data_IF_527432604474
#
_entry.id   IF_527432604474
#
_cell.length_a   1.000
_cell.length_b   1.000
_cell.length_c   1.000
_cell.angle_alpha   90.00
_cell.angle_beta   90.00
_cell.angle_gamma   90.00
#
_symmetry.space_group_name_H-M   'P 1'
#
loop_
_entity.id
_entity.type
_entity.pdbx_description
1 polymer ?
#
# COMPACT_ATOMS: atom_id res chain seq x y z
N UNK A 1 18.23 18.12 10.08
CA UNK A 1 17.31 18.45 9.13
C UNK A 1 16.24 18.09 9.12
N UNK A 2 14.63 18.00 9.22
CA UNK A 2 13.51 17.58 9.63
C UNK A 2 13.34 16.55 7.87
N UNK A 3 13.46 15.48 8.02
CA UNK A 3 13.03 14.76 6.32
C UNK A 3 11.99 14.57 6.37
N UNK A 4 11.22 14.46 5.08
CA UNK A 4 9.80 14.46 4.29
C UNK A 4 9.13 13.38 5.30
N UNK A 5 9.67 12.35 6.05
CA UNK A 5 8.72 11.53 6.72
C UNK A 5 8.41 11.87 7.91
N UNK A 6 8.88 12.51 8.36
CA UNK A 6 8.89 13.30 10.09
C UNK A 6 7.92 14.09 9.65
N UNK A 7 7.86 15.10 8.85
CA UNK A 7 6.89 16.19 8.20
C UNK A 7 5.23 15.40 7.88
N UNK A 8 5.30 14.31 7.48
CA UNK A 8 4.39 13.09 7.05
C UNK A 8 3.50 13.09 8.42
N UNK A 9 4.30 12.48 9.06
CA UNK A 9 4.00 11.76 10.50
C UNK A 9 3.39 12.40 11.28
N UNK A 10 4.30 13.93 11.54
CA UNK A 10 3.67 15.26 12.07
C UNK A 10 2.25 15.50 11.52
N UNK A 11 1.74 15.40 10.40
CA UNK A 11 0.64 16.16 9.82
C UNK A 11 -0.18 14.78 10.04
N UNK A 12 0.11 13.64 9.92
CA UNK A 12 -0.87 12.48 10.69
C UNK A 12 -1.27 12.69 11.94
N UNK A 13 -0.69 12.71 12.80
CA UNK A 13 -1.08 12.71 14.67
C UNK A 13 -1.86 14.26 14.39
N UNK A 14 -1.63 15.31 13.66
CA UNK A 14 -2.89 16.88 13.87
C UNK A 14 -4.23 15.82 13.25
N UNK A 15 -4.22 15.64 12.22
CA UNK A 15 -5.42 14.66 11.43
C UNK A 15 -6.13 13.75 12.45
N UNK A 16 -5.17 12.81 13.04
CA UNK A 16 -6.17 12.07 14.24
C UNK A 16 -6.56 12.66 15.39
N UNK A 17 -5.88 13.57 15.68
CA UNK A 17 -7.06 14.38 17.15
C UNK A 17 -7.81 15.08 16.54
N UNK A 18 -7.93 15.26 15.43
CA UNK A 18 -9.49 16.02 14.34
C UNK A 18 -10.22 14.87 14.54
N UNK A 19 -9.42 13.65 13.96
CA UNK A 19 -10.20 12.73 13.22
C UNK A 19 -11.05 12.05 14.87
N UNK A 20 -10.50 11.59 15.62
CA UNK A 20 -10.88 11.14 17.43
C UNK A 20 -11.95 12.07 18.12
N UNK A 21 -11.76 13.54 17.86
CA UNK A 21 -12.74 14.44 18.31
C UNK A 21 -14.34 14.03 17.45
N UNK A 22 -14.35 13.83 15.90
CA UNK A 22 -15.65 13.56 15.24
C UNK A 22 -16.00 11.88 15.70
N UNK A 23 -15.18 11.33 15.70
CA UNK A 23 -15.58 9.92 16.14
C UNK A 23 -14.86 8.89 16.46
N UNK A 24 -14.82 8.93 18.31
CA UNK A 24 -14.18 8.08 19.03
C UNK A 24 -13.68 6.58 18.46
N UNK A 25 -12.74 6.24 18.70
CA UNK A 25 -12.05 4.78 18.78
C UNK A 25 -13.26 3.75 18.91
N UNK A 26 -14.18 4.11 20.22
CA UNK A 26 -15.28 3.13 20.70
C UNK A 26 -16.36 3.19 19.48
N UNK A 27 -16.80 4.41 19.29
CA UNK A 27 -17.64 4.25 18.04
C UNK A 27 -17.38 3.63 16.75
N UNK A 28 -16.21 3.69 16.36
CA UNK A 28 -15.49 2.80 15.30
C UNK A 28 -15.58 1.53 15.63
N UNK A 29 -15.32 0.90 16.72
CA UNK A 29 -14.93 -0.03 17.07
C UNK A 29 -16.66 -0.72 16.80
N UNK A 30 -17.46 -0.41 17.56
CA UNK A 30 -19.06 -0.44 17.48
C UNK A 30 -19.09 -1.11 16.39
N UNK A 31 -18.90 0.25 15.31
CA UNK A 31 -19.13 0.03 13.89
C UNK A 31 -18.65 -0.80 12.92
N UNK A 32 -17.48 -1.31 13.48
CA UNK A 32 -16.75 -2.63 12.58
C UNK A 32 -17.42 -3.85 13.33
N UNK A 33 -18.17 -3.85 14.82
CA UNK A 33 -18.00 -5.28 15.61
C UNK A 33 -19.19 -5.58 14.91
N UNK A 34 -20.65 -4.69 13.46
CA UNK A 34 -21.48 -5.23 13.20
C UNK A 34 -21.09 -5.77 11.82
N UNK A 35 -19.90 -5.10 10.92
CA UNK A 35 -19.60 -5.61 9.89
C UNK A 35 -18.96 -7.33 10.15
N UNK A 36 -19.82 -8.04 8.83
CA UNK A 36 -18.65 -9.79 8.62
C UNK A 36 -16.79 -9.53 8.81
N UNK A 37 -16.68 -10.21 9.93
CA UNK A 37 -14.99 -10.09 9.17
C UNK A 37 -14.93 -11.58 8.87
N UNK A 38 -14.19 -11.44 7.45
CA UNK A 38 -14.04 -12.90 6.64
C UNK A 38 -12.28 -12.79 6.69
N UNK A 39 -11.93 -13.98 7.00
CA UNK A 39 -10.34 -14.03 7.12
C UNK A 39 -10.18 -14.63 6.81
N UNK A 40 -10.29 -14.70 5.05
CA UNK A 40 -9.80 -15.61 3.35
C UNK A 40 -8.85 -14.57 3.21
N UNK A 41 -8.26 -13.53 4.00
CA UNK A 41 -7.27 -12.07 3.41
C UNK A 41 -7.27 -12.46 1.77
N UNK A 42 -8.50 -11.99 0.99
CA UNK A 42 -8.47 -11.28 0.08
C UNK A 42 -7.25 -11.03 -1.05
N UNK A 43 -6.40 -10.25 -0.22
CA UNK A 43 -5.59 -9.00 -0.79
C UNK A 43 -4.40 -9.97 -0.99
N UNK A 44 -4.08 -10.53 0.11
CA UNK A 44 -3.07 -11.42 0.29
C UNK A 44 -2.94 -12.78 -0.90
N UNK A 45 -4.52 -13.03 -0.67
CA UNK A 45 -4.60 -14.30 -1.83
C UNK A 45 -4.06 -13.79 -3.26
N UNK A 46 -4.96 -12.53 -4.10
CA UNK A 46 -4.66 -12.03 -4.87
C UNK A 46 -2.63 -12.03 -5.27
N UNK A 47 -1.78 -11.56 -3.96
CA UNK A 47 -0.76 -11.40 -4.39
C UNK A 47 0.00 -12.94 -4.92
N UNK A 48 -0.79 -14.08 -4.65
CA UNK A 48 -0.35 -15.16 -5.06
C UNK A 48 -0.38 -15.66 -6.28
N UNK A 49 -0.53 -14.74 -7.36
CA UNK A 49 -1.17 -14.90 -8.88
C UNK A 49 0.35 -15.51 -9.13
N UNK A 50 0.40 -17.11 -9.77
CA UNK A 50 1.38 -17.36 -10.24
C UNK A 50 2.32 -16.60 -11.24
N UNK A 51 1.48 -15.95 -12.37
CA UNK A 51 1.96 -14.89 -13.01
C UNK A 51 2.66 -13.66 -12.83
N UNK A 52 2.01 -12.78 -12.34
CA UNK A 52 2.27 -11.63 -12.15
C UNK A 52 1.08 -10.79 -11.51
N UNK A 53 1.62 -10.49 -10.32
CA UNK A 53 0.47 -9.53 -9.73
C UNK A 53 0.75 -7.62 -9.35
N UNK A 54 0.10 -7.23 -9.77
CA UNK A 54 0.28 -5.94 -10.21
C UNK A 54 -0.78 -5.36 -8.69
N UNK A 55 0.00 -4.36 -8.26
CA UNK A 55 -1.15 -3.38 -7.32
C UNK A 55 -1.10 -2.20 -7.88
N UNK A 56 -2.39 -2.12 -8.52
CA UNK A 56 -2.20 -0.45 -9.53
C UNK A 56 -2.23 0.24 -8.59
N UNK A 57 -2.04 1.85 -8.18
CA UNK A 57 -2.10 2.89 -7.38
C UNK A 57 -2.91 4.26 -7.72
N UNK A 58 -4.08 4.05 -7.16
CA UNK A 58 -4.93 5.49 -7.30
C UNK A 58 -3.92 7.49 -6.97
N UNK A 59 -3.47 7.37 -7.22
CA UNK A 59 -2.64 8.53 -6.65
C UNK A 59 -2.51 10.09 -7.50
N UNK A 60 -2.98 11.04 -6.63
CA UNK A 60 -3.15 12.35 -7.56
C UNK A 60 -1.83 13.33 -7.82
N UNK A 61 -1.40 13.46 -6.48
CA UNK A 61 0.01 13.78 -5.89
C UNK A 61 1.33 13.00 -5.03
N UNK A 62 2.01 13.81 -5.10
CA UNK A 62 3.03 13.08 -4.19
C UNK A 62 4.48 14.11 -4.28
N UNK A 63 4.99 14.09 -2.98
CA UNK A 63 6.26 15.09 -2.72
C UNK A 63 7.36 15.11 -3.55
N UNK A 64 7.63 14.14 -3.62
CA UNK A 64 8.70 13.90 -4.97
C UNK A 64 8.29 14.88 -6.66
N UNK A 65 7.24 14.91 -7.03
CA UNK A 65 6.30 15.25 -8.21
C UNK A 65 5.54 16.26 -7.94
N UNK A 66 4.80 16.42 -6.85
CA UNK A 66 3.78 18.02 -6.76
C UNK A 66 2.65 16.98 -7.44
N UNK A 67 1.83 17.74 -8.13
CA UNK A 67 0.62 17.11 -8.89
C UNK A 67 1.40 16.09 -9.93
N UNK A 68 0.37 14.92 -10.49
CA UNK A 68 0.75 14.38 -11.32
C UNK A 68 -0.34 14.22 -12.54
N UNK A 69 -1.35 14.35 -12.11
CA UNK A 69 -2.51 14.20 -12.59
C UNK A 69 -3.98 15.15 -12.69
N UNK A 70 -4.22 16.41 -13.43
CA UNK A 70 -5.31 17.30 -13.21
C UNK A 70 -6.50 16.60 -12.95
N UNK A 71 -7.22 15.92 -13.90
CA UNK A 71 -8.23 15.31 -14.03
C UNK A 71 -7.98 13.97 -13.45
N UNK A 72 -8.85 13.80 -11.82
CA UNK A 72 -8.85 12.87 -11.44
C UNK A 72 -10.48 12.11 -10.99
N UNK A 73 -10.47 11.66 -11.97
CA UNK A 73 -11.65 10.77 -11.62
C UNK A 73 -11.22 9.09 -10.79
N UNK A 74 -10.88 9.15 -9.65
CA UNK A 74 -10.44 7.87 -8.88
C UNK A 74 -11.51 6.88 -9.01
N UNK A 75 -12.57 7.22 -9.56
CA UNK A 75 -13.69 6.03 -9.61
C UNK A 75 -13.01 5.02 -10.91
N UNK A 76 -13.23 5.93 -11.96
CA UNK A 76 -13.14 5.63 -13.42
C UNK A 76 -11.93 4.99 -13.44
N UNK A 77 -10.83 5.43 -12.88
CA UNK A 77 -9.45 5.05 -12.87
C UNK A 77 -9.23 3.43 -12.08
N UNK A 78 -10.49 3.49 -11.35
CA UNK A 78 -10.06 2.12 -10.34
C UNK A 78 -10.61 1.28 -11.53
N UNK A 79 -11.37 1.43 -12.18
CA UNK A 79 -12.33 0.12 -12.88
C UNK A 79 -11.68 0.19 -13.98
N UNK A 80 -10.81 0.95 -14.75
CA UNK A 80 -9.64 0.68 -15.88
C UNK A 80 -9.25 -0.56 -15.42
N UNK A 81 -8.54 -0.06 -13.99
CA UNK A 81 -7.28 -0.68 -12.85
C UNK A 81 -7.93 -2.43 -13.20
N UNK A 82 -9.56 -2.76 -12.66
CA UNK A 82 -9.99 -4.06 -12.39
C UNK A 82 -9.90 -4.30 -13.64
N UNK A 83 -10.52 -3.59 -14.77
CA UNK A 83 -10.59 -4.05 -16.45
C UNK A 83 -9.64 -4.55 -16.83
N UNK A 84 -8.57 -3.79 -16.86
CA UNK A 84 -7.04 -4.05 -17.38
C UNK A 84 -6.78 -5.95 -16.32
N UNK A 85 -7.25 -5.94 -15.19
CA UNK A 85 -6.56 -7.34 -14.92
C UNK A 85 -5.89 -7.00 -13.43
N UNK A 86 -5.81 -5.72 -12.70
CA UNK A 86 -4.82 -5.70 -11.76
C UNK A 86 -5.29 -6.09 -10.16
N UNK A 87 -4.14 -6.94 -9.70
CA UNK A 87 -4.73 -7.94 -8.82
C UNK A 87 -5.16 -7.32 -7.63
N UNK A 88 -4.74 -5.77 -7.50
CA UNK A 88 -5.38 -5.13 -6.25
C UNK A 88 -5.14 -3.65 -6.83
N UNK A 89 -6.10 -3.04 -6.05
CA UNK A 89 -5.86 -1.29 -6.10
C UNK A 89 -5.07 -0.70 -5.06
N UNK A 90 -4.22 0.06 -4.81
CA UNK A 90 -3.96 1.15 -3.47
C UNK A 90 -4.16 2.23 -3.70
N UNK A 91 -5.17 3.10 -2.80
CA UNK A 91 -5.73 3.76 -2.31
C UNK A 91 -4.58 5.20 -1.38
N UNK A 92 -4.53 6.48 -2.14
CA UNK A 92 -3.99 6.98 -1.04
C UNK A 92 -4.70 7.86 -0.12
N UNK A 93 -4.80 7.84 0.67
CA UNK A 93 -5.84 8.34 1.60
C UNK A 93 -4.86 9.50 2.78
N UNK A 94 -3.89 9.76 2.48
CA UNK A 94 -3.13 10.99 3.06
C UNK A 94 -3.34 12.21 2.27
N UNK A 95 -3.83 13.44 3.04
CA UNK A 95 -4.54 14.31 2.26
C UNK A 95 -3.47 15.78 2.25
N UNK A 96 -2.67 15.33 2.75
CA UNK A 96 -1.70 16.66 2.46
C UNK A 96 -0.33 17.05 1.62
N UNK A 97 0.06 15.50 1.42
CA UNK A 97 1.20 15.50 0.48
C UNK A 97 1.11 14.97 -0.59
N UNK A 98 -0.12 13.86 -0.61
CA UNK A 98 -0.44 12.79 -1.57
C UNK A 98 -1.93 13.65 -2.33
N UNK A 99 -2.51 14.25 -1.65
CA UNK A 99 -3.92 14.84 -1.62
C UNK A 99 -5.17 13.42 -2.05
N UNK A 100 -4.41 12.81 -1.12
CA UNK A 100 -5.60 11.79 -1.16
C UNK A 100 -6.75 11.95 -0.23
N UNK A 101 -7.63 10.97 -0.30
CA UNK A 101 -8.66 11.03 0.88
C UNK A 101 -9.48 8.94 1.14
N UNK A 102 -10.03 9.52 2.48
CA UNK A 102 -10.53 8.28 2.88
C UNK A 102 -12.22 8.06 2.21
N UNK A 103 -12.81 8.99 1.25
CA UNK A 103 -13.68 9.50 0.85
C UNK A 103 -13.02 8.63 -0.79
N UNK A 104 -12.40 8.68 -1.23
CA UNK A 104 -11.71 7.93 -2.62
C UNK A 104 -11.59 6.08 -2.07
N UNK A 105 -10.96 6.09 -1.13
CA UNK A 105 -10.85 4.67 -0.65
C UNK A 105 -12.48 3.96 -0.01
N UNK A 106 -13.31 4.82 -0.22
CA UNK A 106 -14.70 4.20 0.35
C UNK A 106 -15.27 3.97 -1.21
N UNK A 107 -15.78 5.11 -1.93
CA UNK A 107 -16.19 5.32 -3.08
C UNK A 107 -15.53 4.03 -3.93
N UNK A 108 -14.86 4.15 -4.11
CA UNK A 108 -13.93 2.67 -4.95
C UNK A 108 -14.04 1.15 -4.04
N UNK A 109 -13.88 1.20 -2.94
CA UNK A 109 -14.77 -0.08 -2.39
C UNK A 109 -15.98 -0.56 -2.74
N UNK A 110 -16.71 0.54 -3.48
CA UNK A 110 -18.34 0.40 -3.43
C UNK A 110 -18.24 0.06 -4.99
N UNK A 111 -17.20 0.29 -5.48
CA UNK A 111 -17.38 0.15 -7.45
C UNK A 111 -16.89 -0.83 -7.94
N UNK A 112 -15.64 -1.34 -7.23
CA UNK A 112 -14.70 -2.87 -7.64
C UNK A 112 -14.53 -3.59 -7.08
N UNK A 113 -14.52 -4.99 -7.53
CA UNK A 113 -14.77 -6.04 -6.80
C UNK A 113 -13.52 -6.51 -6.34
N UNK A 114 -11.87 -5.99 -6.38
CA UNK A 114 -10.62 -6.48 -6.34
C UNK A 114 -10.39 -5.76 -5.29
N UNK A 115 -9.58 -6.42 -4.36
CA UNK A 115 -8.94 -6.08 -2.90
C UNK A 115 -8.46 -5.00 -2.88
N UNK A 116 -8.18 -3.90 -1.83
CA UNK A 116 -7.90 -2.60 -1.65
C UNK A 116 -6.94 -2.75 -0.92
N UNK A 117 -5.85 -2.10 -1.19
CA UNK A 117 -4.56 -1.39 -0.17
C UNK A 117 -5.02 0.17 0.44
N UNK A 118 -5.33 0.11 1.72
CA UNK A 118 -5.09 1.49 2.41
C UNK A 118 -3.58 2.03 2.01
N UNK A 119 -3.24 2.95 1.58
CA UNK A 119 -1.87 3.38 1.39
C UNK A 119 -1.89 4.93 2.14
N UNK A 120 -1.22 4.88 3.14
CA UNK A 120 -1.08 5.89 3.94
C UNK A 120 -0.25 5.63 5.47
N UNK A 121 0.14 6.65 6.24
CA UNK A 121 1.13 6.82 7.11
C UNK A 121 0.08 6.10 8.65
N UNK A 122 0.44 4.78 8.88
CA UNK A 122 -0.79 4.21 10.08
C UNK A 122 0.77 4.48 11.14
N UNK A 123 -0.25 5.71 12.33
CA UNK A 123 0.76 5.54 13.64
C UNK A 123 -0.29 5.34 14.94
N UNK A 124 -1.46 4.82 14.65
CA UNK A 124 -2.44 5.09 15.43
C UNK A 124 -3.68 3.28 15.31
N UNK A 125 -3.96 2.87 16.08
CA UNK A 125 -4.98 1.55 16.53
C UNK A 125 -6.14 2.18 15.49
N UNK A 126 -6.40 3.66 15.61
CA UNK A 126 -7.47 3.76 14.96
C UNK A 126 -7.62 3.66 13.29
N UNK A 127 -6.61 4.37 13.02
CA UNK A 127 -6.20 4.13 11.43
C UNK A 127 -7.02 2.35 10.62
N UNK A 128 -6.53 1.49 11.49
CA UNK A 128 -6.62 0.77 10.83
C UNK A 128 -7.71 0.16 11.60
N UNK A 129 -8.55 0.59 12.30
CA UNK A 129 -10.43 0.26 12.32
C UNK A 129 -11.26 0.85 11.30
N UNK A 130 -10.50 2.22 11.35
CA UNK A 130 -10.96 3.04 9.93
C UNK A 130 -10.85 2.56 8.83
N UNK A 131 -9.62 1.57 8.22
CA UNK A 131 -9.80 1.25 7.16
C UNK A 131 -10.63 0.48 7.04
N UNK A 132 -10.71 -0.43 7.88
CA UNK A 132 -11.93 -2.01 8.33
C UNK A 132 -13.29 -1.44 7.75
N UNK A 133 -13.69 -0.08 8.12
CA UNK A 133 -15.00 0.45 7.96
C UNK A 133 -15.25 1.11 6.33
N UNK A 134 -13.95 1.84 6.24
CA UNK A 134 -13.64 1.98 4.56
C UNK A 134 -13.95 1.27 3.52
N UNK A 135 -14.15 -0.62 4.11
CA UNK A 135 -13.81 -1.65 2.83
C UNK A 135 -12.34 -1.72 2.55
N UNK A 136 -11.34 -1.27 3.19
CA UNK A 136 -10.03 -1.75 2.67
C UNK A 136 -10.07 -3.30 2.93
N UNK A 137 -8.97 -4.17 2.33
CA UNK A 137 -8.92 -5.86 2.31
C UNK A 137 -7.18 -5.61 3.05
N UNK A 138 -6.74 -4.73 2.82
CA UNK A 138 -5.04 -4.43 3.37
C UNK A 138 -4.75 -3.03 4.20
N UNK A 139 -3.99 -2.86 4.78
CA UNK A 139 -3.04 -2.08 5.06
C UNK A 139 -1.69 -1.63 4.65
N UNK A 140 -1.18 -0.47 5.22
CA UNK A 140 0.34 -0.13 4.56
C UNK A 140 0.77 0.00 6.36
N UNK A 141 2.06 -0.97 7.06
CA UNK A 141 3.05 -0.56 7.98
C UNK A 141 3.92 -0.35 7.75
N UNK A 142 4.59 0.65 8.07
CA UNK A 142 5.81 1.01 8.04
C UNK A 142 6.85 0.85 8.93
N UNK A 143 7.94 0.21 8.78
CA UNK A 143 8.85 -0.25 9.89
C UNK A 143 9.78 1.06 10.77
N UNK A 144 9.88 2.15 9.56
CA UNK A 144 11.13 3.68 9.85
C UNK A 144 9.86 4.46 10.76
N UNK A 145 8.79 4.05 10.74
CA UNK A 145 7.74 5.08 11.28
C UNK A 145 7.26 4.36 12.72
N UNK A 146 7.32 3.15 13.01
CA UNK A 146 6.92 2.21 13.99
C UNK A 146 7.91 1.48 14.73
N UNK A 147 7.97 1.79 16.36
CA UNK A 147 8.42 1.03 17.37
C UNK A 147 8.20 -0.69 16.92
N UNK A 148 8.88 -1.36 17.69
CA UNK A 148 8.65 -2.88 17.25
C UNK A 148 7.41 -3.94 17.72
N UNK A 149 7.18 -2.90 18.65
CA UNK A 149 6.09 -3.65 19.39
C UNK A 149 4.48 -2.91 19.02
N UNK A 150 4.40 -1.29 18.56
CA UNK A 150 3.73 -0.77 17.89
C UNK A 150 3.34 -1.45 16.70
N UNK A 151 4.21 -1.55 15.68
CA UNK A 151 4.60 -2.81 14.36
C UNK A 151 3.67 -4.20 14.65
N UNK A 152 3.99 -5.02 15.82
CA UNK A 152 3.64 -6.34 16.06
C UNK A 152 2.35 -6.03 16.29
N UNK A 153 1.90 -5.31 17.45
CA UNK A 153 0.49 -4.74 17.72
C UNK A 153 -0.36 -4.52 16.44
N UNK A 154 0.23 -3.45 15.66
CA UNK A 154 -0.84 -3.11 14.72
C UNK A 154 -1.22 -4.07 13.50
N UNK A 155 -0.39 -5.38 13.41
CA UNK A 155 -0.10 -6.54 12.17
C UNK A 155 -0.90 -7.21 12.68
N UNK A 156 -0.65 -7.21 14.25
CA UNK A 156 -1.99 -8.46 14.91
C UNK A 156 -3.04 -8.20 14.86
N UNK A 157 -3.47 -6.69 14.77
CA UNK A 157 -4.66 -5.95 14.95
C UNK A 157 -5.34 -6.21 13.32
N UNK A 158 -4.49 -5.90 12.39
CA UNK A 158 -5.09 -5.97 10.95
C UNK A 158 -5.30 -7.42 10.95
N UNK A 159 -5.02 -8.37 10.96
CA UNK A 159 -5.32 -9.43 10.55
C UNK A 159 -6.56 -9.69 11.99
N UNK A 160 -6.48 -9.72 12.84
CA UNK A 160 -8.12 -10.02 13.70
C UNK A 160 -9.22 -9.51 13.12
N UNK A 161 -8.60 -8.25 12.39
CA UNK A 161 -10.18 -7.88 11.46
C UNK A 161 -9.97 -8.45 9.91
N UNK A 162 -9.43 -8.93 10.06
CA UNK A 162 -9.32 -10.15 8.61
C UNK A 162 -8.79 -8.84 7.61
N UNK A 163 -7.64 -7.48 7.54
CA UNK A 163 -6.94 -6.89 7.01
C UNK A 163 -5.56 -7.97 6.78
N UNK A 164 -4.97 -8.59 5.69
CA UNK A 164 -3.77 -8.42 5.32
C UNK A 164 -3.47 -6.79 5.62
N UNK A 165 -2.05 -7.17 6.17
CA UNK A 165 -0.53 -5.84 6.05
C UNK A 165 0.53 -6.25 5.30
N UNK A 166 0.82 -4.91 4.28
CA UNK A 166 2.18 -4.69 3.84
C UNK A 166 2.83 -3.80 4.35
N UNK A 167 4.66 -4.69 5.11
CA UNK A 167 5.00 -4.24 5.91
C UNK A 167 6.06 -3.31 5.08
N UNK A 168 5.97 -2.13 4.91
CA UNK A 168 7.09 -1.96 4.03
C UNK A 168 8.37 -1.30 4.73
N UNK A 169 9.71 -1.88 4.13
CA UNK A 169 11.15 -1.53 4.67
C UNK A 169 11.50 -1.28 3.43
N UNK A 170 12.89 -0.20 3.95
CA UNK A 170 14.16 0.18 3.09
C UNK A 170 15.15 -0.11 3.01
N UNK A 171 15.78 -1.29 4.05
CA UNK A 171 17.02 -2.02 4.16
C UNK A 171 16.38 -3.20 4.93
N UNK A 172 18.13 -4.00 5.27
CA UNK A 172 17.85 -5.56 5.72
C UNK A 172 17.41 -5.48 6.83
N UNK A 173 18.12 -4.58 7.73
CA UNK A 173 17.63 -4.41 9.26
C UNK A 173 16.06 -4.13 9.50
N UNK A 174 15.39 -3.59 8.37
CA UNK A 174 13.93 -3.35 8.34
C UNK A 174 13.26 -4.30 8.25
N UNK A 175 13.76 -5.37 7.10
CA UNK A 175 13.48 -6.92 6.50
C UNK A 175 13.42 -7.63 7.85
N UNK A 176 14.37 -7.53 8.69
CA UNK A 176 14.70 -8.58 9.98
C UNK A 176 13.84 -8.15 11.02
N UNK A 177 13.21 -6.92 11.08
CA UNK A 177 12.27 -6.05 12.06
C UNK A 177 10.86 -6.70 11.70
N UNK A 178 10.57 -6.92 10.31
CA UNK A 178 9.22 -7.15 9.87
C UNK A 178 9.16 -8.42 9.51
N UNK A 179 10.47 -9.38 9.43
CA UNK A 179 10.23 -10.84 9.50
C UNK A 179 10.00 -11.76 10.92
N UNK A 180 10.93 -10.33 12.31
CA UNK A 180 10.60 -11.09 13.60
C UNK A 180 9.53 -10.44 14.42
N UNK A 181 8.29 -9.59 13.76
CA UNK A 181 6.87 -9.66 13.84
C UNK A 181 5.95 -10.43 13.51
N UNK A 182 6.54 -11.58 12.52
CA UNK A 182 5.52 -12.08 11.88
C UNK A 182 4.86 -12.09 10.68
N UNK A 183 5.62 -10.64 9.69
CA UNK A 183 4.98 -10.31 8.08
C UNK A 183 4.85 -11.47 7.43
N UNK A 184 3.74 -11.40 6.52
CA UNK A 184 3.40 -12.29 5.65
C UNK A 184 3.55 -11.89 4.27
N UNK A 185 3.52 -10.64 4.07
CA UNK A 185 3.77 -9.74 3.12
C UNK A 185 5.06 -8.73 3.26
N UNK A 186 6.24 -8.61 2.49
CA UNK A 186 6.84 -6.98 2.90
C UNK A 186 7.16 -6.93 1.92
N UNK A 187 6.85 -5.63 1.69
CA UNK A 187 7.29 -4.42 0.58
C UNK A 187 8.23 -3.63 0.65
N UNK A 188 9.11 -3.86 0.21
CA UNK A 188 10.51 -2.82 -0.41
C UNK A 188 10.45 -1.95 -1.36
N UNK A 189 10.59 -0.57 -0.83
CA UNK A 189 10.04 0.79 -0.99
C UNK A 189 11.62 1.13 -1.81
N UNK A 190 11.64 1.02 -2.91
CA UNK A 190 13.17 1.67 -4.06
C UNK A 190 13.33 2.70 -3.76
N UNK A 191 12.02 4.02 -3.74
CA UNK A 191 12.95 5.18 -3.15
C UNK A 191 13.12 5.83 -1.75
N UNK A 192 14.51 6.19 -1.78
CA UNK A 192 15.35 6.82 -0.86
C UNK A 192 14.10 8.10 0.21
N UNK A 193 13.77 8.11 0.83
CA UNK A 193 13.12 8.61 1.54
C UNK A 193 13.63 10.45 1.89
N UNK A 194 15.31 10.66 1.85
CA UNK A 194 16.01 11.49 2.18
C UNK A 194 15.76 12.34 0.91
N UNK A 195 16.22 11.71 -0.54
CA UNK A 195 16.60 12.23 -1.56
C UNK A 195 15.94 11.98 -2.56
N UNK A 196 14.76 11.37 -3.13
CA UNK A 196 13.63 10.79 -3.53
C UNK A 196 14.43 9.60 -4.77
N UNK A 197 15.65 9.35 -5.07
CA UNK A 197 16.58 8.41 -5.80
C UNK A 197 15.45 7.66 -5.57
N UNK A 198 15.78 6.53 -6.54
CA UNK A 198 14.83 5.27 -6.80
C UNK A 198 15.77 4.19 -7.76
N UNK A 199 16.26 3.45 -6.98
CA UNK A 199 16.45 1.83 -7.94
C UNK A 199 16.03 0.87 -7.46
N UNK A 200 15.30 0.00 -8.35
CA UNK A 200 15.10 -0.86 -8.55
C UNK A 200 15.97 -2.33 -7.92
N UNK A 201 17.52 -1.79 -8.03
CA UNK A 201 18.43 -2.61 -7.70
C UNK A 201 18.27 -3.07 -5.82
N UNK A 202 17.47 -2.55 -5.43
CA UNK A 202 17.61 -2.20 -3.93
C UNK A 202 16.49 -3.67 -3.16
N UNK A 203 15.44 -3.80 -3.63
CA UNK A 203 14.58 -5.28 -4.05
C UNK A 203 15.22 -6.42 -4.24
N UNK A 204 15.98 -6.10 -5.50
CA UNK A 204 16.51 -7.42 -5.73
C UNK A 204 17.75 -8.05 -4.69
N UNK A 205 18.35 -7.20 -4.26
CA UNK A 205 19.38 -7.13 -3.58
C UNK A 205 18.45 -7.89 -1.89
N UNK A 206 17.49 -7.43 -1.53
CA UNK A 206 17.13 -7.53 -0.42
C UNK A 206 16.31 -8.51 -0.75
N UNK A 207 15.60 -9.42 -1.71
CA UNK A 207 14.78 -10.18 -1.56
C UNK A 207 15.76 -11.89 -1.17
N UNK A 208 16.80 -11.95 -1.38
CA UNK A 208 18.04 -13.12 -0.64
C UNK A 208 17.55 -12.90 0.80
N UNK A 209 17.22 -11.93 1.77
CA UNK A 209 17.01 -12.02 3.22
C UNK A 209 15.94 -12.11 3.51
N UNK A 210 15.01 -12.74 2.80
CA UNK A 210 13.65 -13.11 2.78
C UNK A 210 13.30 -14.33 2.36
N UNK A 211 12.58 -15.37 3.29
CA UNK A 211 12.33 -16.50 3.26
C UNK A 211 11.20 -16.66 1.83
N UNK A 212 11.24 -17.85 0.84
CA UNK A 212 10.34 -18.20 -0.32
C UNK A 212 8.67 -18.19 -0.19
N UNK A 213 8.28 -18.16 1.66
CA UNK A 213 7.04 -18.20 2.28
C UNK A 213 6.59 -16.63 2.08
N UNK A 214 7.39 -15.84 2.31
CA UNK A 214 6.60 -14.41 2.14
C UNK A 214 6.56 -14.03 1.25
N UNK A 215 5.58 -13.11 0.70
CA UNK A 215 5.28 -12.34 -0.25
C UNK A 215 6.45 -11.39 -0.36
N UNK A 216 6.94 -11.08 -1.55
CA UNK A 216 7.60 -10.14 -1.52
C UNK A 216 7.19 -8.80 -2.49
N UNK A 217 7.38 -7.73 -1.89
CA UNK A 217 6.62 -6.74 -2.75
C UNK A 217 7.51 -5.49 -3.46
N UNK A 218 7.57 -5.18 -4.79
CA UNK A 218 8.64 -3.97 -5.17
C UNK A 218 7.60 -2.94 -4.93
N UNK A 219 7.97 -1.81 -4.21
CA UNK A 219 7.11 -0.53 -4.71
C UNK A 219 8.06 0.84 -5.13
N UNK A 220 7.46 1.71 -6.01
CA UNK A 220 8.42 2.19 -6.45
C UNK A 220 9.65 1.95 -7.84
N UNK A 221 9.17 3.16 -8.23
CA UNK A 221 10.15 2.98 -9.79
C UNK A 221 10.18 1.99 -10.62
N UNK A 222 9.27 1.18 -10.76
CA UNK A 222 8.45 0.11 -11.82
C UNK A 222 7.96 0.91 -12.88
N UNK A 223 8.52 0.91 -14.68
CA UNK A 223 8.09 1.48 -15.29
C UNK A 223 8.18 0.97 -16.65
N UNK A 224 8.81 -0.03 -17.06
CA UNK A 224 8.26 -0.95 -18.25
C UNK A 224 8.54 -2.40 -18.03
N UNK A 225 7.84 -3.07 -18.99
CA UNK A 225 7.78 -4.74 -18.61
C UNK A 225 9.14 -5.11 -18.43
N UNK A 226 10.34 -4.26 -18.84
CA UNK A 226 11.89 -5.60 -18.50
C UNK A 226 11.99 -5.33 -17.16
N UNK A 227 11.37 -4.00 -16.52
CA UNK A 227 12.00 -4.08 -14.88
C UNK A 227 10.96 -4.90 -14.12
N UNK A 228 9.93 -5.41 -14.75
CA UNK A 228 9.23 -6.34 -14.28
C UNK A 228 9.66 -8.06 -14.13
N UNK A 229 9.93 -7.91 -15.66
CA UNK A 229 10.60 -9.82 -15.92
C UNK A 229 12.28 -9.53 -14.80
N UNK A 230 12.46 -8.50 -14.64
CA UNK A 230 14.16 -8.52 -13.68
C UNK A 230 13.79 -8.54 -12.41
N UNK A 231 12.38 -8.06 -11.86
CA UNK A 231 12.19 -8.45 -10.32
C UNK A 231 11.45 -9.97 -10.59
N UNK A 232 10.93 -10.34 -11.60
CA UNK A 232 9.94 -11.54 -11.78
C UNK A 232 11.24 -12.94 -11.39
N UNK A 233 12.25 -12.08 -12.24
CA UNK A 233 13.50 -13.54 -12.01
C UNK A 233 13.84 -13.57 -11.22
N UNK A 234 14.38 -12.45 -10.10
CA UNK A 234 14.24 -12.32 -9.26
C UNK A 234 13.88 -12.67 -7.65
N UNK A 235 12.66 -13.60 -7.98
CA UNK A 235 11.77 -14.21 -7.40
C UNK A 235 10.86 -13.03 -6.53
N UNK A 236 10.21 -11.80 -7.06
CA UNK A 236 9.40 -10.65 -6.47
C UNK A 236 7.74 -11.53 -6.89
N UNK A 237 7.44 -11.31 -5.69
CA UNK A 237 6.17 -11.59 -6.16
C UNK A 237 4.89 -10.90 -6.42
N UNK A 238 5.07 -9.66 -6.20
CA UNK A 238 4.34 -8.62 -6.72
C UNK A 238 4.80 -7.32 -6.99
N UNK A 239 4.48 -6.26 -7.39
CA UNK A 239 4.68 -5.13 -7.70
C UNK A 239 3.47 -3.71 -7.52
N UNK A 240 3.71 -2.91 -7.19
CA UNK A 240 3.11 -1.65 -6.43
C UNK A 240 3.53 -0.53 -7.19
N UNK A 241 2.82 -0.17 -8.47
CA UNK A 241 3.39 0.73 -9.58
C UNK A 241 1.89 1.92 -9.69
N UNK A 242 2.51 3.32 -9.25
CA UNK A 242 1.69 4.15 -9.25
C UNK A 242 1.81 5.22 -10.11
N UNK A 243 3.05 5.94 -9.94
CA UNK A 243 3.22 6.97 -11.22
C UNK A 243 3.25 6.93 -12.53
N UNK A 244 3.52 5.50 -13.26
CA UNK A 244 3.51 5.01 -14.39
C UNK A 244 2.21 5.05 -14.84
N UNK A 245 1.26 3.94 -13.97
CA UNK A 245 0.45 3.96 -14.52
C UNK A 245 -0.63 5.38 -14.40
N UNK A 246 -0.32 6.46 -13.53
CA UNK A 246 -1.12 7.18 -13.50
C UNK A 246 -1.07 8.29 -14.48
N UNK A 247 0.71 8.50 -14.99
CA UNK A 247 0.79 9.27 -16.09
C UNK A 247 0.20 8.41 -17.80
N UNK A 248 -0.02 7.35 -17.75
CA UNK A 248 -0.57 6.81 -19.03
C UNK A 248 -1.60 7.33 -19.57
N UNK A 249 -2.21 7.23 -20.92
CA UNK A 249 -3.26 7.80 -21.67
C UNK A 249 -3.81 7.09 -21.54
N UNK A 250 -3.09 5.23 -21.88
CA UNK A 250 -3.98 4.29 -21.63
C UNK A 250 -3.15 3.34 -20.33
N UNK A 251 -4.10 3.31 -19.74
CA UNK A 251 -3.75 2.40 -18.09
C UNK A 251 -4.09 0.84 -18.91
N UNK A 252 -4.83 0.41 -19.21
CA UNK A 252 -5.46 -1.11 -19.56
C UNK A 252 -4.12 -1.56 -20.53
N UNK A 253 -3.73 -0.80 -21.58
CA UNK A 253 -2.94 -1.29 -22.34
C UNK A 253 -1.52 -1.29 -21.94
N UNK A 254 -1.02 -0.75 -20.73
CA UNK A 254 -0.38 -0.53 -20.20
C UNK A 254 0.14 -1.65 -19.18
N UNK A 255 -0.94 -1.70 -18.24
CA UNK A 255 -0.85 -2.85 -17.48
C UNK A 255 -0.95 -3.98 -18.06
N UNK A 256 -1.44 -4.04 -19.14
CA UNK A 256 -1.31 -5.46 -19.71
C UNK A 256 -0.09 -5.95 -20.75
N UNK A 257 0.67 -4.96 -20.90
CA UNK A 257 2.32 -4.67 -21.24
C UNK A 257 3.07 -5.36 -20.32
N UNK A 258 2.52 -4.27 -18.65
CA UNK A 258 3.66 -5.25 -18.07
C UNK A 258 3.65 -6.25 -17.69
N UNK A 259 2.34 -7.04 -17.42
CA UNK A 259 2.00 -8.70 -16.88
C UNK A 259 2.41 -9.13 -18.07
N UNK A 260 2.94 -9.23 -18.94
CA UNK A 260 3.77 -9.63 -20.25
C UNK A 260 5.19 -9.66 -20.05
N UNK A 261 5.89 -9.54 -18.74
CA UNK A 261 7.52 -9.42 -18.81
C UNK A 261 7.69 -10.17 -18.03
#
# INVERSE_FOLDING_TARGET
MIIMLDKIVAKTEERLIEAKKNKSLEELKDEVSKLEINKDFPFKEALKDPQIAIISEVKKASPSKGLIVEDFDYIEIAKEYEEAGASAISVLTEPYFFQGSNVYLKEIAEEVSIPILRKDFIIDEYMIWEAKLLGASAVLLIVSILDIVQLKKFLDLAHDLGLSAIVETHDGDEIRTATNVGAEIIGVNNRNLADFTVDIENTISLRRCVSDNIIFVSESGIKTKEDVAKLKENNVNAFLIGETLMKSDDKKSLILELKNG
#
